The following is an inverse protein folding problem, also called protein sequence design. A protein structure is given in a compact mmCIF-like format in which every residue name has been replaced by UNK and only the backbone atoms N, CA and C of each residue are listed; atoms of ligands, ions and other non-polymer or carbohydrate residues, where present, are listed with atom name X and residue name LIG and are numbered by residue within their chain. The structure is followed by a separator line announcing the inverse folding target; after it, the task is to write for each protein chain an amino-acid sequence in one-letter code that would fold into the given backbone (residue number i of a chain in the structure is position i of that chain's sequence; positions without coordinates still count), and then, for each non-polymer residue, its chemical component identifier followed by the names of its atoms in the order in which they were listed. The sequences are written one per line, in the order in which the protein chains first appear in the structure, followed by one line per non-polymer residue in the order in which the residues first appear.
data_IF_118696255164
#
_entry.id   IF_118696255164
#
_cell.length_a   1.000
_cell.length_b   1.000
_cell.length_c   1.000
_cell.angle_alpha   90.00
_cell.angle_beta   90.00
_cell.angle_gamma   90.00
#
_symmetry.space_group_name_H-M   'P 1'
#
loop_
_entity.id
_entity.type
_entity.pdbx_description
1 polymer ?
#
# COMPACT_ATOMS: atom_id res chain seq x y z
N UNK A 1 25.06 3.04 -3.55
CA UNK A 1 24.02 2.34 -2.29
C UNK A 1 22.53 2.15 -3.12
N UNK A 2 21.84 0.92 -2.51
CA UNK A 2 20.67 1.04 -2.72
C UNK A 2 19.84 2.28 -2.38
N UNK A 3 18.70 2.49 -3.44
CA UNK A 3 17.72 3.19 -3.06
C UNK A 3 16.41 2.32 -2.97
N UNK A 4 15.61 2.39 -1.83
CA UNK A 4 14.59 1.39 -1.45
C UNK A 4 13.13 2.67 -1.10
N UNK A 5 12.34 2.19 -2.09
CA UNK A 5 10.67 2.80 -1.44
C UNK A 5 9.77 1.79 -1.35
N UNK A 6 8.76 1.98 -0.38
CA UNK A 6 7.82 1.54 0.48
C UNK A 6 6.42 1.97 -0.36
N UNK A 7 5.82 1.41 -1.29
CA UNK A 7 4.35 2.12 -2.09
C UNK A 7 3.18 1.14 -1.44
N UNK A 8 2.52 2.02 -1.11
CA UNK A 8 1.07 1.01 -0.34
C UNK A 8 -0.34 1.52 -1.24
N UNK A 9 -1.25 0.91 -1.78
CA UNK A 9 -2.22 1.41 -2.33
C UNK A 9 -2.86 1.16 -0.93
N UNK A 10 -3.91 2.29 -0.94
CA UNK A 10 -4.93 1.98 -0.34
C UNK A 10 -6.18 2.97 -0.73
N UNK A 11 -7.91 2.36 -0.76
CA UNK A 11 -8.79 2.58 -0.99
C UNK A 11 -9.26 3.82 -0.51
N UNK A 12 -10.05 4.79 -0.70
CA UNK A 12 -10.53 5.78 0.17
C UNK A 12 -11.60 5.12 0.71
N UNK A 13 -12.56 5.68 1.87
CA UNK A 13 -13.56 4.83 2.75
C UNK A 13 -14.52 5.77 1.66
N UNK A 14 -15.10 4.98 0.68
CA UNK A 14 -15.99 5.01 -0.01
C UNK A 14 -17.03 3.93 -0.18
N UNK A 15 -18.03 4.21 0.86
CA UNK A 15 -19.57 3.11 0.87
C UNK A 15 -19.74 2.54 -0.85
N UNK A 16 -19.88 1.26 -0.40
CA UNK A 16 -20.00 0.60 -1.88
C UNK A 16 -18.81 0.50 -2.59
N UNK A 17 -17.54 0.79 -2.33
CA UNK A 17 -16.63 0.61 -3.18
C UNK A 17 -14.85 0.07 -2.64
N UNK A 18 -15.12 -0.24 -1.16
CA UNK A 18 -14.02 -1.13 -0.24
C UNK A 18 -14.71 -2.46 0.08
N UNK A 19 -13.71 -3.39 0.14
CA UNK A 19 -14.46 -4.49 0.23
C UNK A 19 -15.33 -4.98 -0.20
N UNK A 20 -16.19 -5.23 -1.38
CA UNK A 20 -17.59 -5.26 -2.32
C UNK A 20 -17.90 -6.89 -1.82
N UNK A 21 -17.04 -7.91 -1.50
CA UNK A 21 -17.27 -9.43 -1.35
C UNK A 21 -17.75 -9.19 -0.11
N UNK A 22 -17.07 -8.14 0.93
CA UNK A 22 -17.54 -8.48 2.41
C UNK A 22 -18.48 -7.60 2.79
N UNK A 23 -19.17 -6.36 2.27
CA UNK A 23 -20.29 -5.63 2.33
C UNK A 23 -21.24 -6.29 2.05
N UNK A 24 -21.17 -7.19 0.83
CA UNK A 24 -22.47 -8.24 0.14
C UNK A 24 -23.01 -9.31 1.34
N UNK A 25 -22.32 -9.56 2.26
CA UNK A 25 -22.37 -10.39 2.68
C UNK A 25 -23.07 -10.12 4.39
N UNK A 26 -21.84 -9.09 4.71
CA UNK A 26 -22.26 -8.28 6.27
C UNK A 26 -22.77 -7.04 5.99
N UNK A 27 -23.04 -6.50 4.52
CA UNK A 27 -23.40 -4.96 5.03
C UNK A 27 -22.01 -3.57 4.70
N UNK A 28 -22.23 -2.76 3.99
CA UNK A 28 -21.50 -1.67 3.64
C UNK A 28 -20.90 -1.11 5.22
N UNK A 29 -21.19 -1.13 6.01
CA UNK A 29 -20.73 -0.45 7.25
C UNK A 29 -19.71 -1.58 8.25
N UNK A 30 -20.01 -2.63 8.13
CA UNK A 30 -18.96 -3.66 8.73
C UNK A 30 -18.06 -3.74 8.06
N UNK A 31 -17.87 -4.06 6.50
CA UNK A 31 -17.21 -3.54 5.57
C UNK A 31 -16.01 -2.65 5.72
N UNK A 32 -16.55 -1.46 5.85
CA UNK A 32 -15.78 -0.45 6.46
C UNK A 32 -15.11 -0.05 7.25
N UNK A 33 -15.33 -0.57 8.60
CA UNK A 33 -14.66 -0.41 10.00
C UNK A 33 -13.95 -1.85 9.64
N UNK A 34 -14.39 -2.84 9.09
CA UNK A 34 -12.75 -4.49 8.95
C UNK A 34 -11.67 -3.19 7.91
N UNK A 35 -12.27 -2.68 7.41
CA UNK A 35 -11.27 -1.77 5.94
C UNK A 35 -10.48 -0.95 7.05
N UNK A 36 -11.14 -0.05 7.57
CA UNK A 36 -9.98 0.32 8.63
C UNK A 36 -9.17 -0.21 9.40
N UNK A 37 -9.87 -1.05 10.22
CA UNK A 37 -8.90 -2.11 10.99
C UNK A 37 -7.48 -2.55 10.02
N UNK A 38 -7.76 -2.77 8.92
CA UNK A 38 -6.75 -3.65 7.92
C UNK A 38 -5.49 -1.84 7.38
N UNK A 39 -6.49 -1.49 7.54
CA UNK A 39 -5.74 0.13 7.26
C UNK A 39 -4.76 0.36 7.85
N UNK A 40 -5.19 0.27 9.39
CA UNK A 40 -4.60 0.83 10.68
C UNK A 40 -3.30 -0.17 10.95
N UNK A 41 -3.32 -1.75 10.89
CA UNK A 41 -2.54 -2.75 10.94
C UNK A 41 -1.45 -2.22 10.17
N UNK A 42 -1.36 -1.91 8.41
CA UNK A 42 -1.10 -1.48 7.45
C UNK A 42 -0.19 -0.38 8.06
N UNK A 43 -0.59 0.77 8.82
CA UNK A 43 0.13 2.22 9.01
C UNK A 43 0.68 1.97 10.36
N UNK A 44 0.69 1.11 11.50
CA UNK A 44 1.39 0.48 12.52
C UNK A 44 2.59 -0.78 11.72
N UNK A 45 2.10 -1.04 11.11
CA UNK A 45 3.74 -2.15 10.88
C UNK A 45 4.36 -1.03 9.80
N UNK A 46 3.95 -0.11 9.32
CA UNK A 46 5.00 0.73 8.53
C UNK A 46 5.67 1.52 8.92
N UNK A 47 5.12 2.26 9.94
CA UNK A 47 4.97 3.86 10.53
C UNK A 47 6.72 4.29 10.73
N UNK A 48 7.26 2.75 11.34
CA UNK A 48 8.38 2.83 11.98
C UNK A 48 9.61 2.64 11.03
N UNK A 49 9.71 1.75 10.00
CA UNK A 49 10.50 1.68 8.67
C UNK A 49 11.08 3.04 8.22
N UNK A 50 12.17 3.29 8.61
CA UNK A 50 12.96 4.19 8.00
C UNK A 50 13.84 3.99 6.42
N UNK A 51 12.52 4.12 5.80
CA UNK A 51 13.27 4.06 4.33
C UNK A 51 11.88 5.33 3.35
N UNK A 52 12.03 5.51 2.27
CA UNK A 52 11.28 6.24 1.38
C UNK A 52 9.66 5.39 1.97
N UNK A 53 8.97 5.80 1.93
CA UNK A 53 7.22 5.08 2.10
C UNK A 53 6.57 6.28 1.18
N UNK A 54 6.05 5.79 0.25
CA UNK A 54 4.35 6.62 -0.52
C UNK A 54 3.46 5.39 -0.19
N UNK A 55 2.38 6.66 -0.05
CA UNK A 55 0.74 5.95 -0.21
C UNK A 55 -0.16 6.67 -1.21
N UNK A 56 -0.71 5.36 -1.92
CA UNK A 56 -1.03 5.76 -3.20
C UNK A 56 -2.43 5.85 -3.23
N UNK A 57 -3.24 6.68 -2.96
CA UNK A 57 -5.09 6.82 -2.51
C UNK A 57 -5.51 6.52 -4.15
N UNK A 58 -6.87 5.76 -4.01
CA UNK A 58 -7.55 5.54 -4.77
C UNK A 58 -8.57 6.44 -6.11
N UNK A 59 -8.82 7.66 -4.89
CA UNK A 59 -9.66 8.37 -5.75
C UNK A 59 -9.19 9.84 -5.17
N UNK A 60 -8.69 10.11 -4.10
CA UNK A 60 -7.65 11.27 -3.82
C UNK A 60 -7.22 10.82 -2.56
N UNK A 61 -6.24 12.45 -2.32
CA UNK A 61 -5.18 12.71 -1.15
C UNK A 61 -6.04 12.86 -0.04
N UNK A 62 -5.44 11.96 1.40
CA UNK A 62 -6.30 12.33 2.63
C UNK A 62 -5.10 13.22 3.10
N UNK A 63 -5.02 14.02 3.71
CA UNK A 63 -4.31 14.38 5.04
C UNK A 63 -5.24 13.89 6.28
N UNK A 64 -3.42 14.25 7.20
CA UNK A 64 -4.90 13.91 8.97
C UNK A 64 -5.11 12.52 9.18
N UNK A 65 -5.04 11.32 8.01
CA UNK A 65 -5.08 10.72 8.28
C UNK A 65 -4.27 9.68 8.91
N UNK A 66 -4.26 8.24 9.15
CA UNK A 66 -3.38 6.88 9.50
C UNK A 66 -1.88 7.34 9.30
N UNK A 67 -1.69 7.04 7.95
CA UNK A 67 -0.36 7.81 6.88
C UNK A 67 -0.16 9.08 8.20
N UNK A 68 1.25 9.17 8.28
CA UNK A 68 1.61 10.79 9.01
C UNK A 68 1.90 11.21 8.00
N UNK A 69 1.89 12.55 7.63
CA UNK A 69 1.91 13.28 6.46
C UNK A 69 3.67 13.90 5.93
N UNK A 70 4.32 13.76 7.53
CA UNK A 70 5.65 13.98 7.94
C UNK A 70 6.36 12.46 7.36
N UNK A 71 5.71 11.41 7.47
CA UNK A 71 7.01 10.11 7.03
C UNK A 71 6.47 9.30 5.71
N UNK A 72 4.87 10.23 5.24
CA UNK A 72 4.71 9.31 4.05
C UNK A 72 4.32 10.62 2.35
N UNK A 73 5.13 10.08 1.88
CA UNK A 73 4.97 11.12 0.17
C UNK A 73 3.21 10.36 0.03
N UNK A 74 2.56 11.26 -0.34
CA UNK A 74 0.94 10.86 -0.78
C UNK A 74 0.43 11.37 -2.29
N UNK A 75 -0.07 10.25 -2.96
CA UNK A 75 0.20 10.40 -4.27
C UNK A 75 -1.09 9.54 -4.49
N UNK A 76 -1.80 9.68 -5.65
CA UNK A 76 -3.19 9.20 -6.34
C UNK A 76 -2.92 8.41 -6.91
N UNK A 77 -3.29 7.21 -7.11
CA UNK A 77 -3.25 6.10 -7.82
C UNK A 77 -3.39 6.48 -9.56
N UNK A 78 -2.46 6.17 -10.82
CA UNK A 78 -3.16 6.61 -11.97
C UNK A 78 -3.27 5.31 -12.76
N UNK A 79 -4.35 4.83 -13.22
CA UNK A 79 -4.62 3.98 -14.28
C UNK A 79 -5.71 3.31 -14.16
N UNK A 80 -6.40 2.49 -15.68
CA UNK A 80 -7.70 2.09 -15.93
C UNK A 80 -7.79 1.38 -15.39
N UNK A 81 -6.91 0.37 -14.84
CA UNK A 81 -7.12 -0.86 -14.06
C UNK A 81 -6.17 -0.92 -13.02
N UNK A 82 -6.33 -2.02 -12.01
CA UNK A 82 -5.45 -2.61 -10.84
C UNK A 82 -3.95 -2.27 -11.12
N UNK A 83 -3.71 -3.44 -12.56
CA UNK A 83 -2.28 -3.79 -13.52
C UNK A 83 -2.04 -2.15 -14.08
N UNK A 84 -2.39 -1.60 -14.23
CA UNK A 84 -1.93 -0.73 -14.90
C UNK A 84 -1.11 0.45 -13.70
N UNK A 85 -2.32 0.72 -12.77
CA UNK A 85 -1.71 1.40 -11.47
C UNK A 85 -0.97 0.92 -10.86
N UNK A 86 -0.44 -0.17 -11.01
CA UNK A 86 0.52 -1.04 -10.35
C UNK A 86 1.81 -0.49 -11.16
N UNK A 87 1.70 -1.09 -12.50
CA UNK A 87 2.69 -0.56 -13.57
C UNK A 87 3.49 0.98 -13.37
N UNK A 88 2.68 2.13 -13.05
CA UNK A 88 2.82 3.37 -13.32
C UNK A 88 3.08 3.59 -12.03
N UNK A 89 2.94 2.67 -10.93
CA UNK A 89 3.90 3.41 -9.78
C UNK A 89 5.06 2.55 -9.59
N UNK A 90 5.45 1.71 -10.08
CA UNK A 90 6.66 1.01 -10.22
C UNK A 90 7.85 2.28 -11.12
N UNK A 91 6.87 2.61 -12.63
CA UNK A 91 7.33 3.44 -13.22
C UNK A 91 7.84 5.51 -12.84
N UNK A 92 6.73 5.26 -11.64
CA UNK A 92 7.11 6.68 -10.79
C UNK A 92 8.79 6.65 -10.53
N UNK A 93 8.21 5.24 -9.45
CA UNK A 93 9.49 4.96 -8.51
C UNK A 93 10.63 4.73 -9.44
N UNK A 94 11.15 4.09 -10.33
CA UNK A 94 12.33 3.52 -11.44
C UNK A 94 12.54 4.99 -11.67
N UNK A 95 11.83 6.19 -11.88
CA UNK A 95 12.07 7.51 -12.28
C UNK A 95 12.68 8.51 -11.49
N UNK A 96 12.54 7.92 -10.53
CA UNK A 96 13.28 8.95 -9.00
C UNK A 96 14.02 7.85 -8.66
N UNK A 97 14.57 6.92 -9.66
CA UNK A 97 15.72 6.70 -9.34
C UNK A 97 16.24 5.52 -8.04
N UNK A 98 15.00 5.57 -7.64
CA UNK A 98 14.87 3.76 -6.63
C UNK A 98 15.36 2.67 -7.76
N UNK A 99 15.58 2.08 -6.67
CA UNK A 99 16.29 0.43 -7.43
C UNK A 99 16.03 -0.90 -6.63
N UNK A 100 14.75 -0.72 -5.69
CA UNK A 100 14.23 -1.43 -4.62
C UNK A 100 13.17 -1.10 -4.81
N UNK A 101 11.80 -1.76 -4.61
CA UNK A 101 10.84 -0.95 -4.45
C UNK A 101 9.75 -2.29 -4.72
N UNK A 102 8.82 -2.15 -3.41
CA UNK A 102 7.74 -3.10 -2.80
C UNK A 102 6.95 -2.18 -2.82
N UNK A 103 5.50 -3.04 -3.26
CA UNK A 103 4.14 -2.52 -3.40
C UNK A 103 3.20 -3.00 -2.65
N UNK A 104 2.37 -3.26 -1.81
CA UNK A 104 1.42 -3.71 -0.93
C UNK A 104 0.22 -3.17 -0.95
N UNK A 105 -0.96 -3.88 -0.51
CA UNK A 105 -2.37 -3.06 -0.45
C UNK A 105 -2.44 -2.88 1.08
N UNK A 106 -3.46 -2.03 1.45
CA UNK A 106 -3.93 -2.51 2.83
C UNK A 106 -4.90 -3.01 3.57
N UNK A 107 -5.14 -4.11 2.59
CA UNK A 107 -6.02 -4.70 3.19
C UNK A 107 -5.20 -6.48 3.84
N UNK A 108 -4.10 -6.49 3.95
CA UNK A 108 -3.43 -7.64 4.46
C UNK A 108 -3.15 -7.67 6.01
N UNK A 109 -4.02 -8.52 6.28
CA UNK A 109 -3.57 -8.40 8.05
C UNK A 109 -2.62 -8.56 8.91
N UNK A 110 -1.71 -9.48 7.77
CA UNK A 110 -0.39 -10.03 8.30
C UNK A 110 0.50 -9.38 8.13
N UNK A 111 0.67 -8.36 7.66
CA UNK A 111 1.85 -7.68 7.30
C UNK A 111 2.41 -7.23 8.40
N UNK A 112 3.66 -7.48 8.70
CA UNK A 112 4.51 -6.55 9.55
C UNK A 112 6.07 -5.82 8.75
N UNK A 113 6.69 -4.79 9.90
CA UNK A 113 7.83 -4.49 9.84
C UNK A 113 8.76 -5.37 8.85
N UNK A 114 8.66 -6.89 10.33
CA UNK A 114 9.88 -7.91 9.64
C UNK A 114 9.86 -8.48 8.54
N UNK A 115 8.25 -8.71 7.38
CA UNK A 115 8.09 -9.20 6.60
C UNK A 115 8.86 -8.50 5.05
N UNK A 116 8.14 -6.92 5.47
CA UNK A 116 8.70 -6.06 4.79
C UNK A 116 10.50 -6.04 4.23
N UNK A 117 10.82 -5.93 5.51
CA UNK A 117 12.00 -5.96 5.84
C UNK A 117 12.81 -7.24 4.80
N UNK A 118 12.10 -8.58 5.48
CA UNK A 118 12.82 -9.64 4.06
C UNK A 118 12.61 -9.60 3.22
N UNK A 119 11.39 -8.28 2.67
CA UNK A 119 11.42 -8.42 1.11
C UNK A 119 12.43 -7.61 0.62
N UNK A 120 12.79 -6.61 1.16
CA UNK A 120 13.63 -5.81 0.78
C UNK A 120 15.08 -6.42 0.87
N UNK A 121 15.47 -7.29 1.83
CA UNK A 121 16.93 -8.26 1.65
C UNK A 121 16.39 -9.19 0.49
N UNK A 122 15.60 -9.97 0.32
CA UNK A 122 15.37 -10.69 -0.84
C UNK A 122 15.57 -10.16 -2.33
N UNK A 123 15.23 -9.17 -2.47
CA UNK A 123 15.42 -8.05 -3.89
C UNK A 123 16.89 -7.81 -4.23
N UNK A 124 17.79 -8.22 -2.91
CA UNK A 124 19.28 -8.12 -3.52
C UNK A 124 19.65 -9.52 -4.27
N UNK A 125 18.77 -10.61 -3.99
CA UNK A 125 18.87 -11.67 -4.86
C UNK A 125 18.42 -11.89 -5.70
N UNK A 126 16.92 -11.34 -5.71
CA UNK A 126 16.08 -11.51 -7.29
C UNK A 126 15.58 -10.17 -7.78
N UNK A 127 14.92 -9.68 -8.49
CA UNK A 127 15.20 -8.70 -9.69
C UNK A 127 13.68 -8.75 -9.52
N UNK A 128 12.62 -9.39 -8.71
CA UNK A 128 11.04 -9.00 -8.66
C UNK A 128 10.54 -10.25 -7.58
N UNK A 129 9.62 -9.60 -6.34
CA UNK A 129 9.41 -10.37 -5.55
C UNK A 129 8.16 -9.88 -5.82
N UNK A 130 6.85 -10.78 -5.40
CA UNK A 130 5.61 -11.01 -6.01
C UNK A 130 5.47 -11.21 -4.41
N UNK A 131 4.99 -10.72 -3.48
CA UNK A 131 4.52 -11.10 -1.85
C UNK A 131 2.78 -11.67 -2.11
N UNK A 132 2.26 -12.03 -1.14
CA UNK A 132 0.98 -12.63 -1.16
C UNK A 132 -0.14 -11.48 -1.25
N UNK A 133 -1.58 -12.10 -1.96
CA UNK A 133 -2.29 -11.36 -2.89
C UNK A 133 -3.34 -11.61 -1.65
N UNK A 134 -4.35 -11.00 -1.45
CA UNK A 134 -5.59 -10.78 -0.65
C UNK A 134 -6.60 -10.32 -1.00
N UNK A 135 -7.74 -11.21 -1.39
CA UNK A 135 -8.89 -10.52 -1.74
C UNK A 135 -9.63 -9.56 -0.48
#
# INVERSE_FOLDING_TARGET
MSKEVLSIFVNNLIPGTVKTRLAKDLGIDVAIEIYKELVRITAEATNNLKIDKCVYYSEYIESNDQFDDAKYQKHIQEGKDLGQRMQNCFYDAFELNFDKIILIGSDTPDITDQIISQGFEELNKHDIIIGPAQD
#
